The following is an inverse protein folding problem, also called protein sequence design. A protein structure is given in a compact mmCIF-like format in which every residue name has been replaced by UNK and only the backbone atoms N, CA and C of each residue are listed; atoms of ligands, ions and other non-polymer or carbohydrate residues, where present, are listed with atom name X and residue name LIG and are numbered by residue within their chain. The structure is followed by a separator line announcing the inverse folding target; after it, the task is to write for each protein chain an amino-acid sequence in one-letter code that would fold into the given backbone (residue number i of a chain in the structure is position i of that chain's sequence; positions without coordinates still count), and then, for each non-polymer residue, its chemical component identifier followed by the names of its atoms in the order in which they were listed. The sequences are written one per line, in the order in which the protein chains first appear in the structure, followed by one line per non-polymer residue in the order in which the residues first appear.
data_IF_712977196008
#
_entry.id   IF_712977196008
#
_cell.length_a   1.000
_cell.length_b   1.000
_cell.length_c   1.000
_cell.angle_alpha   90.00
_cell.angle_beta   90.00
_cell.angle_gamma   90.00
#
_symmetry.space_group_name_H-M   'P 1'
#
loop_
_entity.id
_entity.type
_entity.pdbx_description
1 polymer ?
#
# COMPACT_ATOMS: atom_id res chain seq x y z
N UNK A 1 19.40 21.82 -62.84
CA UNK A 1 19.84 20.94 -62.37
C UNK A 1 18.62 20.14 -61.46
N UNK A 2 18.43 19.26 -61.50
CA UNK A 2 17.32 19.05 -60.66
C UNK A 2 17.44 18.17 -59.20
N UNK A 3 17.26 18.67 -57.99
CA UNK A 3 17.19 17.94 -56.74
C UNK A 3 15.98 17.41 -56.25
N UNK A 4 16.18 15.83 -55.98
CA UNK A 4 15.11 15.13 -55.63
C UNK A 4 14.60 15.36 -54.33
N UNK A 5 13.46 15.32 -54.03
CA UNK A 5 12.97 15.25 -52.67
C UNK A 5 12.53 13.62 -52.42
N UNK A 6 13.07 13.59 -51.86
CA UNK A 6 12.87 11.84 -51.08
C UNK A 6 11.32 11.62 -50.49
N UNK A 7 10.31 10.94 -50.36
CA UNK A 7 9.45 10.92 -49.89
C UNK A 7 9.64 9.94 -48.67
N UNK A 8 8.49 10.30 -47.56
CA UNK A 8 8.51 9.75 -46.31
C UNK A 8 8.13 8.24 -46.64
N UNK A 9 9.26 7.49 -45.82
CA UNK A 9 8.82 6.12 -45.42
C UNK A 9 7.77 5.83 -44.78
N UNK A 10 6.52 4.80 -45.14
CA UNK A 10 5.68 4.39 -44.94
C UNK A 10 5.44 3.76 -43.13
N UNK A 11 5.23 3.80 -42.19
CA UNK A 11 5.03 3.81 -41.11
C UNK A 11 4.09 2.21 -41.17
N UNK A 12 4.65 0.86 -41.10
CA UNK A 12 3.81 -0.38 -40.96
C UNK A 12 2.53 -0.14 -40.12
N UNK A 13 1.21 -0.72 -39.65
CA UNK A 13 0.61 -0.58 -38.36
C UNK A 13 1.28 -1.76 -37.69
N UNK A 14 1.16 -1.22 -36.24
CA UNK A 14 1.30 -2.23 -35.63
C UNK A 14 0.51 -3.23 -35.37
N UNK A 15 0.45 -4.36 -35.32
CA UNK A 15 -0.73 -5.50 -35.89
C UNK A 15 -1.19 -5.55 -34.01
N UNK A 16 -2.67 -5.66 -34.11
CA UNK A 16 -3.21 -6.18 -33.51
C UNK A 16 -3.13 -7.15 -32.38
N UNK A 17 -3.15 -7.36 -31.22
CA UNK A 17 -3.00 -8.05 -29.77
C UNK A 17 -3.67 -9.91 -30.86
N UNK A 18 -2.33 -10.63 -30.78
CA UNK A 18 -2.44 -12.08 -30.79
C UNK A 18 -2.45 -12.39 -29.39
N UNK A 19 -3.25 -13.08 -28.50
CA UNK A 19 -3.59 -13.62 -27.34
C UNK A 19 -2.12 -13.94 -27.29
N UNK A 20 -1.74 -14.04 -26.17
CA UNK A 20 -0.08 -13.92 -25.39
C UNK A 20 -0.60 -15.77 -25.23
N UNK A 21 -0.22 -16.56 -26.31
CA UNK A 21 -0.16 -18.22 -25.95
C UNK A 21 0.39 -18.54 -24.22
N UNK A 22 0.07 -19.19 -23.19
CA UNK A 22 0.76 -19.49 -22.13
C UNK A 22 1.70 -20.26 -21.78
N UNK A 23 2.55 -18.95 -21.63
CA UNK A 23 4.04 -19.21 -21.20
C UNK A 23 4.57 -20.43 -20.05
N UNK A 24 4.84 -21.61 -20.53
CA UNK A 24 4.87 -22.94 -19.84
C UNK A 24 5.80 -21.97 -17.91
N UNK A 25 5.04 -22.41 -17.30
CA UNK A 25 5.01 -21.69 -15.87
C UNK A 25 6.40 -22.83 -15.49
N UNK A 26 7.44 -21.75 -15.68
CA UNK A 26 8.61 -22.37 -14.45
C UNK A 26 8.39 -22.74 -13.11
N UNK A 27 9.06 -23.19 -12.51
CA UNK A 27 9.04 -23.51 -11.15
C UNK A 27 9.45 -22.40 -10.48
N UNK A 28 10.42 -21.24 -11.10
CA UNK A 28 10.81 -20.07 -10.67
C UNK A 28 9.72 -19.30 -10.74
N UNK A 29 8.19 -19.45 -11.55
CA UNK A 29 7.25 -18.08 -11.27
C UNK A 29 6.50 -18.83 -9.81
N UNK A 30 6.39 -19.97 -9.60
CA UNK A 30 5.38 -20.09 -8.55
C UNK A 30 5.40 -19.72 -7.40
N UNK A 31 4.83 -19.20 -6.54
CA UNK A 31 4.63 -18.45 -5.05
C UNK A 31 3.63 -18.99 -4.43
N UNK A 32 3.82 -19.50 -3.39
CA UNK A 32 3.48 -20.39 -2.52
C UNK A 32 3.17 -19.17 -1.36
N UNK A 33 1.40 -18.99 -1.03
CA UNK A 33 1.17 -18.30 0.56
C UNK A 33 0.86 -19.26 1.35
N UNK A 34 1.65 -19.08 2.45
CA UNK A 34 0.77 -19.80 3.71
C UNK A 34 0.19 -18.65 4.99
N UNK A 35 -1.16 -18.77 4.84
CA UNK A 35 -1.79 -17.83 5.23
C UNK A 35 -2.96 -16.68 3.93
N UNK A 36 -3.48 -16.67 4.27
CA UNK A 36 -4.51 -16.12 2.85
C UNK A 36 -5.35 -15.53 3.16
N UNK A 37 -5.57 -14.91 4.80
CA UNK A 37 -6.16 -13.51 5.13
C UNK A 37 -6.35 -12.45 4.84
N UNK A 38 -6.23 -11.32 4.74
CA UNK A 38 -6.36 -10.10 3.94
C UNK A 38 -4.83 -9.63 3.53
N UNK A 39 -3.81 -9.49 4.28
CA UNK A 39 -2.64 -9.32 3.53
C UNK A 39 -2.34 -10.21 2.00
N UNK A 40 -2.32 -11.81 2.41
CA UNK A 40 -2.14 -12.50 1.85
C UNK A 40 -3.23 -12.63 0.65
N UNK A 41 -4.59 -12.49 0.64
CA UNK A 41 -5.57 -12.08 -0.43
C UNK A 41 -4.61 -10.83 -1.47
N UNK A 42 -4.76 -9.73 -0.61
CA UNK A 42 -3.72 -8.99 -1.45
C UNK A 42 -2.10 -9.27 -1.83
N UNK A 43 -1.88 -9.61 -1.24
CA UNK A 43 -0.11 -9.80 -1.89
C UNK A 43 -0.41 -11.10 -3.12
N UNK A 44 -1.38 -11.98 -3.12
CA UNK A 44 -1.70 -12.98 -4.17
C UNK A 44 -2.28 -11.86 -5.29
N UNK A 45 -3.18 -11.44 -5.06
CA UNK A 45 -3.58 -10.32 -6.17
C UNK A 45 -2.13 -9.80 -7.23
N UNK A 46 -1.18 -9.43 -6.06
CA UNK A 46 -0.23 -8.46 -6.68
C UNK A 46 0.39 -9.61 -7.74
N UNK A 47 0.85 -10.94 -7.41
CA UNK A 47 1.39 -12.26 -7.78
C UNK A 47 1.00 -12.60 -8.96
N UNK A 48 -0.72 -12.61 -9.11
CA UNK A 48 -1.29 -12.79 -10.29
C UNK A 48 -1.42 -11.97 -11.36
N UNK A 49 -1.26 -10.63 -10.98
CA UNK A 49 -0.76 -9.21 -11.79
C UNK A 49 0.15 -9.11 -12.46
N UNK A 50 1.34 -9.88 -12.00
CA UNK A 50 2.92 -9.68 -12.66
C UNK A 50 2.80 -11.08 -13.37
N UNK A 51 1.44 -11.56 -13.30
CA UNK A 51 1.77 -13.43 -14.14
C UNK A 51 2.59 -14.07 -13.70
N UNK A 52 2.63 -14.10 -12.30
CA UNK A 52 3.06 -15.78 -11.38
C UNK A 52 1.94 -16.20 -11.25
N UNK A 53 2.64 -17.45 -11.36
CA UNK A 53 1.68 -18.55 -11.25
C UNK A 53 1.05 -18.50 -8.95
N UNK A 54 -0.02 -18.68 -8.59
CA UNK A 54 0.04 -18.54 -7.08
C UNK A 54 -0.71 -19.56 -6.59
N UNK A 55 -0.35 -20.44 -5.33
CA UNK A 55 -0.97 -21.41 -4.12
C UNK A 55 -0.63 -20.50 -3.25
N UNK A 56 -1.93 -20.93 -2.52
CA UNK A 56 -2.11 -20.55 -1.19
C UNK A 56 -3.08 -21.34 -0.57
N UNK A 57 -2.19 -21.83 0.80
CA UNK A 57 -3.30 -22.30 1.54
C UNK A 57 -3.40 -21.57 3.11
N UNK A 58 -4.16 -21.78 3.53
CA UNK A 58 -5.18 -21.01 4.77
C UNK A 58 -5.82 -22.55 5.73
N UNK A 59 -6.21 -22.70 6.63
CA UNK A 59 -6.81 -23.42 7.66
C UNK A 59 -8.21 -22.77 7.82
N UNK A 60 -8.66 -21.54 8.40
CA UNK A 60 -9.52 -20.71 8.50
C UNK A 60 -10.27 -19.89 7.22
N UNK A 61 -9.32 -19.46 6.34
CA UNK A 61 -9.94 -18.45 5.38
C UNK A 61 -9.87 -19.12 4.34
N UNK A 62 -11.26 -18.04 3.61
CA UNK A 62 -11.38 -18.80 2.15
C UNK A 62 -10.39 -18.86 1.48
N UNK A 63 -9.95 -19.86 0.42
CA UNK A 63 -9.07 -20.05 -0.45
C UNK A 63 -9.77 -20.18 -2.10
N UNK A 64 -9.83 -19.44 -3.27
CA UNK A 64 -10.20 -19.43 -4.19
C UNK A 64 -9.44 -20.85 -4.90
N UNK A 65 -10.48 -21.96 -5.55
CA UNK A 65 -10.40 -23.40 -5.86
C UNK A 65 -9.10 -23.14 -7.29
N UNK A 66 -9.02 -22.19 -7.70
CA UNK A 66 -7.97 -22.02 -8.59
C UNK A 66 -6.50 -21.60 -7.97
N UNK A 67 -6.43 -21.11 -7.01
CA UNK A 67 -5.26 -21.74 -5.72
C UNK A 67 -5.33 -21.98 -4.67
N UNK A 68 -6.34 -22.84 -4.16
CA UNK A 68 -6.14 -23.92 -3.22
C UNK A 68 -5.40 -24.82 -3.33
N UNK A 69 -4.38 -25.13 -2.09
CA UNK A 69 -3.49 -26.43 -2.10
C UNK A 69 -4.40 -26.71 -0.81
N UNK A 70 -4.38 -28.33 -1.21
CA UNK A 70 -5.26 -29.11 -0.08
C UNK A 70 -4.13 -29.50 1.58
N UNK A 71 -3.05 -29.13 1.24
CA UNK A 71 -2.47 -29.71 2.04
C UNK A 71 -0.88 -28.70 2.38
N UNK A 72 -0.12 -28.45 2.78
CA UNK A 72 1.13 -28.23 3.31
C UNK A 72 2.29 -28.61 2.56
N UNK A 73 2.14 -29.72 2.55
CA UNK A 73 2.77 -30.61 1.35
C UNK A 73 2.46 -30.29 -0.20
N UNK A 74 1.14 -30.04 -0.52
CA UNK A 74 1.03 -29.61 -2.05
C UNK A 74 1.32 -28.06 -2.05
N UNK A 75 0.48 -27.48 -0.75
CA UNK A 75 1.27 -25.54 -1.14
C UNK A 75 3.04 -25.51 -1.52
N UNK A 76 3.97 -26.43 -0.59
CA UNK A 76 5.34 -26.30 -0.75
C UNK A 76 5.51 -27.07 -1.97
N UNK A 77 4.97 -28.01 -2.75
CA UNK A 77 5.52 -29.13 -3.40
C UNK A 77 6.14 -28.64 -4.97
N UNK A 78 5.99 -27.19 -5.44
CA UNK A 78 6.16 -26.65 -6.53
C UNK A 78 6.52 -25.29 -7.01
N UNK A 79 6.87 -24.93 -5.33
CA UNK A 79 6.97 -23.13 -5.66
C UNK A 79 8.07 -23.08 -5.13
N UNK A 80 8.77 -21.82 -6.15
CA UNK A 80 10.10 -21.31 -5.82
C UNK A 80 10.42 -20.66 -4.77
N UNK A 81 9.25 -19.49 -3.94
CA UNK A 81 9.26 -19.05 -3.05
C UNK A 81 8.20 -18.83 -2.75
N UNK A 82 8.31 -19.26 -0.97
CA UNK A 82 7.17 -19.73 0.08
C UNK A 82 6.98 -18.43 1.18
N UNK A 83 6.22 -17.60 1.00
CA UNK A 83 5.69 -16.72 1.65
C UNK A 83 4.67 -17.19 3.10
N UNK A 84 5.50 -16.71 4.54
CA UNK A 84 4.40 -16.40 5.79
C UNK A 84 3.93 -15.61 5.60
N UNK A 85 2.67 -15.55 5.71
CA UNK A 85 1.47 -14.90 5.63
C UNK A 85 0.43 -14.81 7.15
N UNK A 86 1.12 -15.66 7.93
CA UNK A 86 0.53 -15.21 9.21
C UNK A 86 0.83 -14.36 9.81
N UNK A 87 0.32 -14.20 10.92
CA UNK A 87 0.50 -13.18 12.35
C UNK A 87 1.73 -13.98 13.11
N UNK A 88 2.47 -13.00 13.66
CA UNK A 88 3.69 -13.39 14.24
C UNK A 88 3.58 -14.15 15.03
N UNK A 89 2.86 -14.48 16.31
CA UNK A 89 2.55 -15.38 17.36
C UNK A 89 1.98 -16.89 16.83
N UNK A 90 1.60 -16.92 15.45
CA UNK A 90 1.57 -18.35 15.39
C UNK A 90 2.79 -18.27 13.80
N UNK A 91 3.36 -17.85 13.69
CA UNK A 91 4.63 -17.80 12.33
C UNK A 91 5.79 -18.80 13.07
N UNK A 92 6.14 -19.34 14.17
CA UNK A 92 6.68 -20.66 14.67
C UNK A 92 6.29 -22.07 13.92
N UNK A 93 4.91 -22.25 15.10
CA UNK A 93 4.22 -23.25 14.47
C UNK A 93 3.77 -23.66 13.32
N UNK A 94 3.59 -22.61 12.43
CA UNK A 94 3.48 -22.48 10.65
C UNK A 94 4.52 -23.22 10.11
N UNK A 95 5.76 -22.06 10.58
CA UNK A 95 6.57 -22.83 9.72
C UNK A 95 7.43 -24.69 10.72
N UNK A 96 7.20 -24.96 11.22
CA UNK A 96 7.31 -26.23 12.13
C UNK A 96 6.79 -26.65 11.23
N UNK A 97 5.04 -26.34 11.04
CA UNK A 97 4.66 -27.84 10.30
C UNK A 97 4.97 -28.18 8.98
N UNK A 98 5.29 -27.02 7.80
CA UNK A 98 5.80 -26.47 6.75
C UNK A 98 7.02 -27.18 6.88
N UNK A 99 8.05 -27.27 7.58
CA UNK A 99 9.37 -27.56 7.52
C UNK A 99 9.48 -28.67 6.86
N UNK A 100 8.71 -30.02 7.39
CA UNK A 100 8.85 -31.12 6.56
C UNK A 100 8.88 -31.40 5.11
N UNK A 101 8.01 -30.41 4.51
CA UNK A 101 7.83 -30.27 2.90
C UNK A 101 8.21 -29.14 2.32
N UNK A 102 9.48 -28.60 3.04
CA UNK A 102 10.41 -27.24 2.15
C UNK A 102 11.98 -28.14 1.84
N UNK A 103 12.56 -27.74 0.23
CA UNK A 103 13.37 -27.93 0.17
C UNK A 103 14.57 -27.03 -0.33
N UNK A 104 15.86 -27.71 -0.02
CA UNK A 104 17.00 -26.45 -0.15
C UNK A 104 16.96 -25.54 -1.10
N UNK A 105 16.16 -25.81 -2.25
CA UNK A 105 15.98 -25.03 -3.73
C UNK A 105 15.31 -24.06 -3.43
N UNK A 106 14.22 -23.97 -2.40
CA UNK A 106 12.97 -23.27 -2.25
C UNK A 106 13.84 -22.08 -1.41
N UNK A 107 13.24 -20.91 -1.24
CA UNK A 107 13.31 -19.77 -0.19
C UNK A 107 12.08 -19.34 0.30
N UNK A 108 12.20 -19.08 1.73
CA UNK A 108 11.15 -19.04 2.53
C UNK A 108 11.59 -17.31 3.03
N UNK A 109 10.05 -16.84 2.83
CA UNK A 109 10.16 -15.17 3.23
C UNK A 109 8.80 -15.12 4.80
N UNK A 110 8.69 -14.10 5.17
CA UNK A 110 7.92 -13.44 5.89
C UNK A 110 7.21 -11.85 5.45
N UNK A 111 6.06 -11.58 5.80
CA UNK A 111 5.72 -10.48 6.08
C UNK A 111 4.80 -9.69 7.36
N UNK A 112 5.69 -9.94 8.32
CA UNK A 112 5.22 -9.40 9.47
C UNK A 112 5.73 -8.17 9.36
N UNK A 113 5.14 -7.30 10.51
CA UNK A 113 5.47 -5.91 10.39
C UNK A 113 6.45 -5.44 11.89
N UNK A 114 7.17 -6.57 11.99
CA UNK A 114 8.40 -6.60 13.36
C UNK A 114 9.18 -7.55 12.35
N UNK A 115 10.94 -7.52 12.86
CA UNK A 115 11.56 -8.00 12.13
C UNK A 115 12.65 -8.97 13.06
N UNK A 116 12.75 -8.34 14.17
CA UNK A 116 13.79 -8.87 15.34
C UNK A 116 13.02 -10.66 15.26
N UNK A 117 12.15 -10.57 15.52
CA UNK A 117 11.19 -11.80 16.08
C UNK A 117 11.07 -12.47 14.93
N UNK A 118 10.53 -12.34 13.72
CA UNK A 118 10.56 -13.18 12.95
C UNK A 118 11.97 -13.61 12.07
N UNK A 119 12.90 -12.76 12.27
CA UNK A 119 14.53 -13.57 11.96
C UNK A 119 14.94 -14.37 12.58
N UNK A 120 14.26 -14.44 14.23
CA UNK A 120 15.02 -15.24 14.98
C UNK A 120 14.12 -16.64 15.06
N UNK A 121 12.87 -16.78 14.85
CA UNK A 121 11.92 -17.51 14.38
C UNK A 121 12.50 -18.33 12.89
N UNK A 122 12.82 -17.90 12.21
CA UNK A 122 13.05 -18.54 10.55
C UNK A 122 14.49 -18.87 10.61
N UNK A 123 15.55 -18.20 11.60
CA UNK A 123 16.90 -18.88 12.29
C UNK A 123 16.56 -19.91 13.15
N UNK A 124 15.78 -20.41 13.97
CA UNK A 124 16.16 -21.54 15.10
C UNK A 124 15.07 -22.66 13.87
N UNK A 125 13.86 -22.18 12.90
CA UNK A 125 13.58 -23.52 12.38
C UNK A 125 13.91 -23.82 11.27
N UNK A 126 14.46 -22.97 10.65
CA UNK A 126 15.03 -23.38 9.30
C UNK A 126 16.51 -23.34 8.92
N UNK A 127 16.95 -22.41 10.03
CA UNK A 127 18.48 -22.65 10.06
C UNK A 127 19.66 -22.37 8.89
N UNK A 128 20.71 -23.49 8.57
CA UNK A 128 21.18 -23.25 7.50
C UNK A 128 20.86 -24.08 6.22
N UNK A 129 19.83 -24.73 6.71
CA UNK A 129 19.28 -26.19 5.64
C UNK A 129 18.10 -25.63 5.05
N UNK A 130 17.48 -24.35 5.11
CA UNK A 130 16.44 -24.14 3.88
C UNK A 130 16.66 -22.07 3.86
N UNK A 131 16.91 -21.62 2.62
CA UNK A 131 17.39 -20.25 2.04
C UNK A 131 16.12 -19.52 2.87
N UNK A 132 16.03 -18.48 3.38
CA UNK A 132 15.22 -17.17 4.05
C UNK A 132 15.77 -16.37 3.91
N UNK A 133 14.51 -15.33 3.74
CA UNK A 133 14.89 -13.82 3.97
C UNK A 133 13.43 -12.98 4.59
N UNK A 134 13.39 -12.63 6.13
CA UNK A 134 12.49 -11.57 6.34
C UNK A 134 12.55 -10.41 5.81
N UNK A 135 10.81 -10.14 5.30
CA UNK A 135 10.78 -8.38 4.77
C UNK A 135 9.54 -8.18 5.52
N UNK A 136 9.32 -7.08 5.02
CA UNK A 136 8.06 -5.88 5.85
C UNK A 136 7.73 -5.14 4.63
N UNK A 137 6.62 -5.53 3.70
CA UNK A 137 5.67 -4.61 2.90
C UNK A 137 5.36 -3.89 3.61
N UNK A 138 5.28 -2.26 3.50
CA UNK A 138 5.24 -1.10 4.22
C UNK A 138 3.77 -1.09 3.52
N UNK A 139 2.77 -1.75 2.84
CA UNK A 139 1.65 -1.59 2.19
C UNK A 139 1.11 -2.71 2.68
N UNK A 140 -1.13 -2.47 2.86
CA UNK A 140 -1.60 -3.11 3.46
C UNK A 140 -2.98 -3.40 2.24
N UNK A 141 -3.80 -3.91 2.41
CA UNK A 141 -5.01 -3.56 1.57
C UNK A 141 -5.43 -2.47 1.23
N UNK A 142 -5.90 -1.47 2.23
CA UNK A 142 -6.23 -0.74 1.73
C UNK A 142 -4.85 0.49 0.83
N UNK A 143 -3.89 0.75 0.89
CA UNK A 143 -2.90 0.72 0.57
C UNK A 143 -2.98 0.50 -0.92
N UNK A 144 -3.08 -0.57 -1.58
CA UNK A 144 -3.55 -1.09 -2.74
C UNK A 144 -5.08 -0.78 -3.20
N UNK A 145 -6.16 -0.41 -2.45
CA UNK A 145 -7.64 -0.69 -3.17
C UNK A 145 -7.32 1.76 -3.43
N UNK A 146 -6.27 2.32 -2.72
CA UNK A 146 -6.15 3.46 -2.78
C UNK A 146 -5.12 3.76 -4.42
N UNK A 147 -4.73 2.57 -5.00
CA UNK A 147 -3.79 2.67 -5.68
C UNK A 147 -2.44 3.60 -5.43
N UNK A 148 -2.32 3.38 -4.11
CA UNK A 148 -0.58 4.41 -3.85
C UNK A 148 0.56 3.59 -3.91
N UNK A 149 1.15 4.68 -4.94
CA UNK A 149 3.13 4.50 -4.85
C UNK A 149 3.54 5.06 -5.11
N UNK A 150 5.21 4.87 -4.76
CA UNK A 150 5.58 3.63 -4.97
C UNK A 150 5.13 2.68 -3.17
N UNK A 151 4.78 1.16 -4.00
CA UNK A 151 4.67 0.29 -2.87
C UNK A 151 6.18 -0.03 -2.60
N UNK A 152 6.31 -0.01 -1.15
CA UNK A 152 7.52 0.06 -0.52
C UNK A 152 7.64 -1.24 0.34
N UNK A 153 8.71 -2.00 0.23
CA UNK A 153 9.37 -3.09 1.13
C UNK A 153 10.74 -3.06 2.14
N UNK A 154 10.34 -3.48 2.90
CA UNK A 154 12.02 -3.58 3.65
C UNK A 154 11.99 -5.56 3.66
N UNK A 155 13.73 -5.33 3.35
CA UNK A 155 14.42 -6.82 3.27
C UNK A 155 15.05 -6.42 4.06
N UNK A 156 15.26 -7.59 5.04
CA UNK A 156 16.35 -8.00 6.27
C UNK A 156 16.78 -8.93 5.73
N UNK A 157 18.34 -8.95 4.97
CA UNK A 157 18.88 -10.55 4.44
C UNK A 157 19.25 -11.12 5.63
N UNK A 158 19.46 -12.74 5.13
CA UNK A 158 19.89 -13.47 6.63
C UNK A 158 21.71 -13.64 5.80
N UNK A 159 22.39 -13.36 6.63
CA UNK A 159 23.98 -13.67 6.41
C UNK A 159 24.08 -14.68 6.51
N UNK A 160 23.58 -16.16 6.37
CA UNK A 160 23.65 -17.46 5.85
C UNK A 160 23.26 -17.61 4.80
N UNK A 161 22.34 -16.58 3.77
CA UNK A 161 21.56 -16.78 2.57
C UNK A 161 21.51 -15.17 1.63
N UNK A 162 22.96 -15.19 1.21
CA UNK A 162 23.08 -14.21 0.26
C UNK A 162 21.90 -14.00 -0.56
N UNK A 163 22.34 -15.46 -1.17
CA UNK A 163 21.69 -15.91 -2.93
C UNK A 163 19.73 -15.40 -2.16
N UNK A 164 19.19 -15.77 -0.91
CA UNK A 164 18.26 -15.87 -0.72
C UNK A 164 17.13 -14.27 -1.22
N UNK A 165 17.93 -13.53 -0.40
CA UNK A 165 18.21 -12.08 -0.34
C UNK A 165 17.72 -11.68 -1.83
N UNK A 166 18.88 -11.90 -2.85
CA UNK A 166 18.50 -11.18 -4.22
C UNK A 166 17.57 -11.91 -5.05
N UNK A 167 17.12 -13.35 -4.63
CA UNK A 167 15.74 -13.59 -5.17
C UNK A 167 14.36 -13.07 -4.77
N UNK A 168 14.36 -12.69 -3.26
CA UNK A 168 13.54 -12.34 -2.85
C UNK A 168 13.41 -10.73 -2.92
N UNK A 169 14.43 -10.00 -3.36
CA UNK A 169 14.52 -8.82 -4.04
C UNK A 169 13.65 -8.55 -5.42
N UNK A 170 14.24 -9.50 -6.28
CA UNK A 170 13.74 -9.99 -7.62
C UNK A 170 12.37 -10.00 -7.63
N UNK A 171 11.89 -10.52 -7.06
CA UNK A 171 10.11 -11.12 -6.99
C UNK A 171 9.55 -9.81 -5.92
N UNK A 172 9.99 -9.02 -5.25
CA UNK A 172 9.51 -7.88 -5.23
C UNK A 172 9.09 -6.83 -5.84
N UNK A 173 10.33 -6.76 -6.91
CA UNK A 173 10.71 -5.77 -8.19
C UNK A 173 9.68 -6.16 -8.78
N UNK A 174 9.60 -7.49 -9.17
CA UNK A 174 8.76 -7.84 -10.43
C UNK A 174 7.44 -7.69 -10.37
N UNK A 175 7.11 -7.63 -8.85
CA UNK A 175 5.51 -6.93 -8.15
C UNK A 175 5.21 -6.03 -8.40
N UNK A 176 6.27 -4.96 -8.74
CA UNK A 176 6.44 -3.29 -8.57
C UNK A 176 6.53 -3.11 -7.38
N UNK A 177 7.59 -3.44 -6.58
CA UNK A 177 8.04 -2.95 -5.43
C UNK A 177 9.37 -1.99 -5.34
N UNK A 178 9.73 -0.99 -4.72
CA UNK A 178 10.93 -0.59 -4.03
C UNK A 178 11.44 -1.61 -2.98
N UNK A 179 12.72 -2.09 -3.56
CA UNK A 179 13.15 -2.84 -2.01
C UNK A 179 14.12 -1.39 -1.09
N UNK A 180 14.11 -1.77 0.10
CA UNK A 180 15.24 -1.17 1.09
C UNK A 180 15.49 -2.55 1.68
N UNK A 181 16.71 -2.14 1.42
CA UNK A 181 17.41 -3.00 2.96
C UNK A 181 18.03 -2.50 4.50
N UNK A 182 17.80 -3.29 5.06
CA UNK A 182 18.09 -3.25 6.75
C UNK A 182 18.26 -4.19 7.36
N UNK A 183 19.08 -4.12 8.92
CA UNK A 183 19.01 -5.14 9.54
C UNK A 183 17.27 -5.23 10.22
N UNK A 184 17.55 -6.55 11.05
CA UNK A 184 16.07 -6.67 11.41
C UNK A 184 16.48 -5.30 12.71
N UNK A 185 17.42 -5.43 13.51
CA UNK A 185 17.16 -4.19 14.82
C UNK A 185 17.30 -2.85 14.11
N UNK A 186 17.59 -2.63 12.71
CA UNK A 186 17.51 -1.08 12.52
C UNK A 186 15.85 -0.46 11.86
N UNK A 187 15.19 -2.06 11.19
CA UNK A 187 14.19 -1.88 11.12
C UNK A 187 13.18 -1.57 11.81
N UNK A 188 13.41 -2.33 13.14
CA UNK A 188 12.03 -2.79 14.64
C UNK A 188 12.76 -1.16 15.16
N UNK A 189 13.86 -0.52 15.09
CA UNK A 189 13.94 1.03 15.70
C UNK A 189 13.51 1.56 15.36
N UNK A 190 13.06 1.57 13.66
CA UNK A 190 12.39 2.66 12.82
C UNK A 190 11.26 2.44 13.22
N UNK A 191 10.54 1.63 13.23
CA UNK A 191 9.49 1.47 13.83
C UNK A 191 8.87 1.55 14.57
N UNK A 192 9.18 1.20 15.91
CA UNK A 192 9.52 1.61 17.11
C UNK A 192 8.68 3.16 17.26
N UNK A 193 9.54 4.07 16.66
CA UNK A 193 9.26 5.68 16.79
C UNK A 193 8.45 6.35 15.50
N UNK A 194 7.83 5.41 14.94
CA UNK A 194 6.81 5.70 13.80
C UNK A 194 5.61 4.63 13.75
N UNK A 195 5.45 3.02 13.11
CA UNK A 195 4.79 2.61 13.34
C UNK A 195 4.04 2.25 14.79
N UNK A 196 4.45 2.07 16.06
CA UNK A 196 4.18 1.52 17.02
C UNK A 196 3.81 2.95 17.54
N UNK A 197 4.23 4.22 17.52
CA UNK A 197 3.65 5.09 18.16
C UNK A 197 2.32 5.81 17.32
N UNK A 198 2.47 5.47 15.95
CA UNK A 198 1.29 6.13 15.46
C UNK A 198 -0.49 5.33 16.05
N UNK A 199 0.17 3.68 16.15
CA UNK A 199 -0.99 3.09 16.87
C UNK A 199 -1.41 3.83 17.80
N UNK A 200 -0.26 3.49 19.33
CA UNK A 200 -0.70 4.52 20.07
C UNK A 200 -0.90 5.55 20.85
N UNK A 201 -0.51 6.21 19.86
CA UNK A 201 -1.49 7.98 19.51
C UNK A 201 -3.21 7.85 19.11
N UNK A 202 -3.11 6.97 17.91
CA UNK A 202 -4.73 7.03 17.72
C UNK A 202 -5.43 6.24 18.52
N UNK A 203 -4.92 5.10 19.06
CA UNK A 203 -5.31 4.35 20.51
C UNK A 203 -5.62 5.20 21.41
N UNK A 204 -4.68 5.88 22.20
CA UNK A 204 -4.84 6.92 23.03
C UNK A 204 -5.93 8.11 22.89
N UNK A 205 -5.93 8.78 21.81
CA UNK A 205 -6.69 9.90 20.94
C UNK A 205 -8.57 9.08 21.27
N UNK A 206 -8.43 8.31 20.76
CA UNK A 206 -9.77 7.52 20.35
C UNK A 206 -10.31 7.42 22.30
N UNK A 207 -9.29 6.56 22.85
CA UNK A 207 -9.80 6.53 24.69
C UNK A 207 -10.02 7.38 25.24
N UNK A 208 -9.09 8.81 24.67
CA UNK A 208 -9.73 10.27 25.24
C UNK A 208 -10.93 11.06 24.95
N UNK A 209 -11.68 10.51 23.54
CA UNK A 209 -12.87 10.63 24.07
C UNK A 209 -12.81 11.73 22.17
N UNK A 210 -11.63 11.78 21.52
CA UNK A 210 -11.40 12.59 20.28
C UNK A 210 -12.81 11.51 19.60
N UNK A 211 -13.56 12.52 19.29
CA UNK A 211 -14.49 11.86 18.13
C UNK A 211 -14.41 12.27 16.71
N UNK A 212 -14.72 11.28 16.14
CA UNK A 212 -14.16 11.10 14.31
C UNK A 212 -15.58 11.76 13.78
N UNK A 213 -16.91 11.95 14.36
CA UNK A 213 -17.65 12.59 13.17
C UNK A 213 -18.04 14.15 14.08
N UNK A 214 -17.03 15.23 13.81
CA UNK A 214 -17.46 16.29 14.22
C UNK A 214 -17.53 17.65 12.72
N UNK A 215 -18.46 18.51 12.87
CA UNK A 215 -19.16 19.07 11.93
C UNK A 215 -17.87 20.21 11.02
N UNK A 216 -17.50 21.00 12.01
CA UNK A 216 -16.37 21.81 12.23
C UNK A 216 -15.13 21.31 12.47
N UNK A 217 -14.21 20.15 12.07
CA UNK A 217 -13.28 19.61 12.54
C UNK A 217 -11.85 20.38 11.55
N UNK A 218 -10.88 21.36 12.33
CA UNK A 218 -10.11 21.79 11.55
C UNK A 218 -9.52 21.17 11.27
N UNK A 219 -8.53 20.82 9.95
CA UNK A 219 -8.10 20.56 8.96
C UNK A 219 -6.70 19.13 9.34
N UNK A 220 -5.99 20.20 10.54
CA UNK A 220 -4.74 18.97 11.35
C UNK A 220 -5.62 18.11 11.97
N UNK A 221 -6.75 18.25 13.12
CA UNK A 221 -7.96 16.77 12.99
C UNK A 221 -8.25 16.38 11.95
N UNK A 222 -8.57 16.52 10.94
CA UNK A 222 -9.11 15.47 9.60
C UNK A 222 -7.67 14.93 9.07
N UNK A 223 -6.63 15.40 9.34
CA UNK A 223 -5.21 14.71 8.90
C UNK A 223 -5.17 13.54 10.23
N UNK A 224 -5.08 13.63 11.55
CA UNK A 224 -5.15 12.92 12.27
C UNK A 224 -6.31 12.04 12.54
N UNK A 225 -7.42 12.07 12.02
CA UNK A 225 -8.73 11.13 12.69
C UNK A 225 -8.51 10.61 10.38
N UNK A 226 -8.17 10.34 9.83
CA UNK A 226 -7.75 9.97 8.77
C UNK A 226 -6.54 8.78 9.06
N UNK A 227 -6.04 9.11 10.24
CA UNK A 227 -4.70 8.07 10.31
C UNK A 227 -5.43 7.45 11.32
N UNK A 228 -6.12 7.47 12.57
CA UNK A 228 -6.56 6.82 12.98
C UNK A 228 -7.75 5.71 12.39
N UNK A 229 -8.52 6.02 11.01
CA UNK A 229 -9.46 5.17 10.19
C UNK A 229 -8.57 4.72 9.56
N UNK A 230 -7.07 4.81 9.01
CA UNK A 230 -5.92 3.51 8.78
C UNK A 230 -5.92 2.69 9.70
N UNK A 231 -5.49 3.17 10.55
CA UNK A 231 -4.89 2.41 11.34
C UNK A 231 -6.39 1.31 12.35
N UNK A 232 -7.55 1.55 12.71
CA UNK A 232 -8.73 0.92 13.16
C UNK A 232 -9.07 0.09 12.02
N UNK A 233 -8.86 0.20 10.47
CA UNK A 233 -9.12 -0.76 10.29
C UNK A 233 -8.20 -2.59 10.14
N UNK A 234 -7.12 -1.90 10.81
CA UNK A 234 -5.75 -3.32 10.88
C UNK A 234 -5.71 -3.37 12.32
N UNK A 235 -6.93 -3.16 13.44
CA UNK A 235 -6.64 -2.31 14.77
C UNK A 235 -6.29 -3.49 15.66
N UNK A 236 -6.95 -4.75 15.06
CA UNK A 236 -7.15 -5.90 17.03
C UNK A 236 -5.31 -6.86 16.92
N UNK A 237 -5.15 -7.40 16.40
CA UNK A 237 -3.95 -8.36 16.34
C UNK A 237 -2.86 -7.45 15.41
N UNK A 238 -2.76 -6.29 14.81
CA UNK A 238 -1.75 -5.80 14.32
C UNK A 238 -1.17 -5.06 15.33
N UNK A 239 -1.72 -4.20 16.22
CA UNK A 239 -1.47 -3.75 17.19
C UNK A 239 -0.92 -4.02 18.41
N UNK A 240 -1.47 -5.30 18.87
CA UNK A 240 -1.09 -6.31 19.57
C UNK A 240 0.33 -6.26 19.54
N UNK A 241 0.91 -7.15 17.76
CA UNK A 241 1.81 -8.03 17.77
C UNK A 241 3.09 -6.51 17.30
N UNK A 242 2.71 -5.30 17.09
CA UNK A 242 3.88 -4.24 16.62
C UNK A 242 4.07 -3.86 18.19
N UNK A 243 3.54 -3.49 18.92
CA UNK A 243 3.42 -3.31 20.59
C UNK A 243 3.99 -3.77 21.45
N UNK A 244 4.04 -5.30 20.90
CA UNK A 244 4.67 -6.43 21.97
C UNK A 244 5.55 -7.45 21.46
N UNK A 245 6.10 -7.30 20.08
CA UNK A 245 6.57 -8.47 19.62
C UNK A 245 7.73 -7.21 18.39
N UNK A 246 7.85 -6.12 18.32
CA UNK A 246 8.71 -5.40 18.53
C UNK A 246 9.61 -4.98 19.87
N UNK A 247 11.03 -4.80 20.34
CA UNK A 247 11.82 -4.73 21.19
C UNK A 247 11.93 -3.81 21.57
N UNK A 248 11.65 -2.90 21.12
CA UNK A 248 11.91 -0.99 21.00
C UNK A 248 10.28 -0.47 21.75
N UNK A 249 9.87 -0.99 20.92
CA UNK A 249 8.43 -0.17 21.35
C UNK A 249 7.85 0.30 22.52
N UNK A 250 8.45 -0.23 23.53
CA UNK A 250 7.79 -0.11 24.70
C UNK A 250 9.11 1.00 25.46
N UNK A 251 9.97 1.09 24.98
CA UNK A 251 10.69 2.54 25.48
C UNK A 251 10.72 3.51 24.48
N UNK A 252 9.88 3.54 23.33
CA UNK A 252 9.61 4.52 22.24
C UNK A 252 8.05 5.20 23.25
N UNK A 253 7.08 4.15 23.43
CA UNK A 253 5.97 4.59 24.14
C UNK A 253 6.18 5.06 25.52
N UNK A 254 7.22 4.87 26.02
CA UNK A 254 7.74 5.63 27.82
C UNK A 254 7.76 6.77 27.27
N UNK A 255 8.90 7.10 26.73
CA UNK A 255 9.29 8.28 25.73
C UNK A 255 8.41 9.44 25.47
N UNK A 256 7.60 8.93 24.64
CA UNK A 256 6.45 9.88 24.19
C UNK A 256 5.43 10.22 25.60
N UNK A 257 5.10 9.45 26.28
CA UNK A 257 4.62 9.48 27.54
C UNK A 257 5.09 10.36 28.35
N UNK A 258 6.54 10.47 28.95
CA UNK A 258 7.14 11.42 29.64
C UNK A 258 7.34 12.42 28.67
N UNK A 259 7.35 12.75 27.29
CA UNK A 259 7.75 14.07 26.86
C UNK A 259 5.58 14.86 26.93
N UNK A 260 4.97 14.40 26.83
CA UNK A 260 3.43 14.49 26.77
C UNK A 260 3.15 15.13 28.48
N UNK A 261 3.52 14.56 28.88
CA UNK A 261 3.05 14.77 30.92
C UNK A 261 4.53 15.67 31.02
N UNK A 262 5.49 15.90 30.30
CA UNK A 262 6.54 17.44 31.03
C UNK A 262 5.56 18.85 29.65
N UNK A 263 4.98 18.33 28.59
CA UNK A 263 4.31 19.48 27.79
C UNK A 263 3.15 20.18 28.59
N UNK A 264 1.98 18.90 29.20
CA UNK A 264 1.31 18.78 30.39
C UNK A 264 1.51 19.92 30.82
N UNK A 265 2.42 19.58 32.24
CA UNK A 265 3.06 20.01 33.66
C UNK A 265 3.64 21.96 33.39
N UNK A 266 4.29 21.81 31.59
CA UNK A 266 4.37 22.95 31.36
C UNK A 266 3.05 23.94 31.26
N UNK A 267 2.03 23.75 30.37
CA UNK A 267 0.97 23.85 30.31
C UNK A 267 0.77 24.76 31.64
N UNK A 268 0.12 23.90 33.02
CA UNK A 268 -0.59 24.11 34.22
C UNK A 268 0.60 25.10 35.01
N UNK A 269 1.71 25.12 34.69
CA UNK A 269 2.76 25.90 35.05
C UNK A 269 2.49 27.36 34.77
N UNK A 270 2.12 27.55 33.45
CA UNK A 270 1.90 28.91 33.18
C UNK A 270 0.35 29.50 33.51
N UNK A 271 -0.63 28.46 33.52
CA UNK A 271 -2.11 29.13 33.98
C UNK A 271 -1.34 29.36 35.18
N UNK A 272 -0.93 28.67 36.65
CA UNK A 272 -1.16 28.51 37.69
C UNK A 272 -0.11 30.34 37.79
N UNK A 273 0.57 30.73 37.04
CA UNK A 273 1.04 32.27 37.00
C UNK A 273 0.65 33.36 36.71
N UNK A 274 -1.19 33.12 35.84
CA UNK A 274 -1.67 34.10 35.94
C UNK A 274 -1.45 35.01 34.02
N UNK A 275 -0.54 34.71 33.81
CA UNK A 275 0.18 35.46 33.24
C UNK A 275 -0.38 35.37 32.11
N UNK A 276 -1.99 35.47 31.19
CA UNK A 276 -2.25 35.70 30.18
C UNK A 276 -1.98 36.95 29.59
N UNK A 277 -0.90 37.32 29.81
CA UNK A 277 -0.68 38.61 28.67
C UNK A 277 0.99 37.88 28.04
N UNK A 278 0.88 38.63 26.71
CA UNK A 278 2.03 37.97 25.57
C UNK A 278 3.01 37.28 26.21
N UNK A 279 3.43 36.04 25.98
CA UNK A 279 4.30 35.16 26.37
C UNK A 279 5.97 35.57 26.04
N UNK A 280 6.51 36.12 27.08
CA UNK A 280 7.93 36.28 26.72
C UNK A 280 8.67 35.79 25.57
N UNK A 281 9.30 36.60 24.61
CA UNK A 281 9.58 35.94 23.42
C UNK A 281 10.32 35.02 22.80
N UNK A 282 10.65 34.53 24.59
CA UNK A 282 11.93 33.04 24.94
C UNK A 282 11.06 31.92 25.41
N UNK A 283 9.91 32.18 25.48
CA UNK A 283 8.80 30.94 25.90
C UNK A 283 8.04 30.07 24.54
N UNK A 284 8.06 31.24 23.85
CA UNK A 284 7.45 30.85 22.65
C UNK A 284 8.12 29.14 21.86
N UNK A 285 9.41 29.07 21.58
CA UNK A 285 10.52 28.24 21.41
C UNK A 285 9.87 26.85 22.21
N UNK A 286 9.63 26.49 23.13
CA UNK A 286 9.86 25.21 24.11
C UNK A 286 8.42 24.75 23.74
N UNK A 287 7.37 25.48 22.56
CA UNK A 287 6.43 24.77 22.40
C UNK A 287 6.42 24.70 20.88
N UNK A 288 7.57 24.81 20.06
CA UNK A 288 7.75 25.19 19.05
C UNK A 288 7.90 23.90 18.15
N UNK A 289 7.02 23.71 17.32
CA UNK A 289 7.12 22.18 16.51
C UNK A 289 8.28 22.73 15.51
N UNK A 290 9.22 21.45 15.56
CA UNK A 290 10.53 22.13 14.83
C UNK A 290 10.52 21.67 13.29
N UNK A 291 10.79 22.29 12.25
CA UNK A 291 10.86 21.53 10.60
C UNK A 291 11.74 20.57 10.79
N UNK A 292 11.01 19.48 10.46
CA UNK A 292 11.47 17.96 10.56
C UNK A 292 12.38 17.80 8.64
N UNK A 293 12.31 18.90 7.98
CA UNK A 293 12.21 18.56 6.50
C UNK A 293 13.11 19.63 5.83
N UNK A 294 13.82 19.76 5.07
CA UNK A 294 14.60 20.66 4.27
C UNK A 294 13.78 20.89 2.98
N UNK A 295 12.53 21.28 2.62
CA UNK A 295 11.34 21.97 1.74
C UNK A 295 10.86 22.34 2.26
N UNK A 296 10.83 23.34 1.59
CA UNK A 296 9.43 24.53 1.89
C UNK A 296 8.25 23.90 2.47
N UNK A 297 7.93 23.96 3.40
CA UNK A 297 6.61 23.33 4.25
C UNK A 297 5.86 23.70 3.20
N UNK A 298 5.42 24.98 2.58
CA UNK A 298 4.16 25.26 1.61
C UNK A 298 3.98 24.95 0.17
N UNK A 299 5.44 23.87 -0.09
CA UNK A 299 5.83 23.48 -1.30
C UNK A 299 5.30 22.48 -1.05
N UNK A 300 5.60 21.41 0.01
CA UNK A 300 5.76 20.25 0.25
C UNK A 300 3.95 19.89 0.43
N UNK A 301 3.13 20.93 1.14
CA UNK A 301 1.76 20.67 1.36
C UNK A 301 0.93 20.93 0.53
N UNK A 302 1.80 21.72 -0.53
CA UNK A 302 1.00 21.82 -2.11
C UNK A 302 0.82 20.73 -3.00
N UNK A 303 1.68 20.18 -2.94
CA UNK A 303 2.03 18.83 -3.64
C UNK A 303 1.19 17.49 -2.73
N UNK A 304 1.22 17.55 -1.35
CA UNK A 304 0.31 16.51 -0.90
C UNK A 304 -1.10 16.61 -0.89
N UNK A 305 -1.54 18.11 -1.51
CA UNK A 305 -3.02 17.85 -1.06
C UNK A 305 -3.20 17.83 -2.88
N UNK A 306 -2.30 18.15 -4.06
CA UNK A 306 -2.62 17.72 -5.33
C UNK A 306 -2.27 16.35 -5.45
N UNK A 307 -1.62 15.64 -4.23
CA UNK A 307 -1.61 14.27 -4.24
C UNK A 307 -3.45 13.27 -4.00
N UNK A 308 -3.71 14.17 -2.96
CA UNK A 308 -4.72 13.80 -2.30
C UNK A 308 -6.03 13.85 -3.12
N UNK A 309 -6.18 15.06 -3.99
CA UNK A 309 -7.11 15.39 -5.27
C UNK A 309 -6.92 14.48 -6.92
N UNK A 310 -5.70 14.78 -6.65
CA UNK A 310 -5.60 13.37 -7.99
C UNK A 310 -6.13 11.94 -7.96
N UNK A 311 -5.73 11.20 -5.97
CA UNK A 311 -6.53 9.73 -5.72
C UNK A 311 -8.18 9.97 -5.80
N UNK A 312 -8.49 11.10 -5.73
CA UNK A 312 -10.09 11.20 -5.78
C UNK A 312 -10.16 11.72 -7.17
N UNK A 313 -9.70 12.14 -8.01
CA UNK A 313 -10.38 12.02 -9.51
C UNK A 313 -10.05 10.76 -10.04
N UNK A 314 -8.96 9.56 -9.43
CA UNK A 314 -9.12 8.59 -9.70
C UNK A 314 -10.26 7.60 -9.95
N UNK A 315 -10.65 8.01 -8.12
CA UNK A 315 -11.75 6.81 -7.32
C UNK A 315 -13.24 7.47 -8.42
N UNK A 316 -13.35 8.65 -8.05
CA UNK A 316 -14.27 9.24 -9.60
C UNK A 316 -14.54 8.72 -10.88
N UNK A 317 -13.42 8.83 -11.35
CA UNK A 317 -13.32 8.00 -12.69
C UNK A 317 -13.49 6.17 -12.79
N UNK A 318 -12.90 5.59 -11.67
CA UNK A 318 -13.24 4.25 -11.08
C UNK A 318 -15.12 4.07 -11.13
N UNK A 319 -15.62 5.13 -10.37
CA UNK A 319 -17.18 5.06 -10.21
C UNK A 319 -17.77 5.30 -11.54
N UNK A 320 -17.16 6.04 -12.28
CA UNK A 320 -17.56 6.71 -13.79
C UNK A 320 -17.67 5.25 -14.62
N UNK A 321 -16.08 5.43 -14.74
CA UNK A 321 -16.43 3.45 -15.46
C UNK A 321 -17.59 2.34 -14.85
N UNK A 322 -17.43 2.23 -13.67
CA UNK A 322 -18.85 1.11 -13.74
C UNK A 322 -20.32 1.97 -14.01
N UNK A 323 -20.56 2.77 -13.74
CA UNK A 323 -21.41 3.70 -14.13
C UNK A 323 -21.77 3.15 -15.75
N UNK A 324 -20.77 3.29 -16.86
CA UNK A 324 -21.08 3.71 -17.98
C UNK A 324 -20.91 2.44 -18.88
N UNK A 325 -20.66 1.11 -17.23
CA UNK A 325 -20.99 -0.47 -18.12
C UNK A 325 -22.59 -0.71 -17.54
N UNK A 326 -22.92 -0.25 -16.41
CA UNK A 326 -24.30 -0.44 -16.21
C UNK A 326 -25.38 0.31 -17.59
N UNK A 327 -24.36 1.47 -17.77
CA UNK A 327 -25.29 2.17 -18.93
C UNK A 327 -25.68 1.19 -20.26
N UNK A 328 -24.17 0.71 -20.54
CA UNK A 328 -23.70 0.01 -21.38
C UNK A 328 -25.05 -1.46 -22.00
N UNK A 329 -24.99 -1.62 -20.13
CA UNK A 329 -25.86 -3.18 -20.47
C UNK A 329 -27.35 -2.32 -20.40
N UNK A 330 -27.72 -1.72 -19.58
CA UNK A 330 -29.19 -1.18 -20.36
C UNK A 330 -29.71 -1.03 -21.57
N UNK A 331 -28.35 -0.11 -22.46
CA UNK A 331 -28.62 -0.37 -23.52
C UNK A 331 -28.47 -1.10 -24.70
N UNK A 332 -27.70 -2.29 -24.27
CA UNK A 332 -27.97 -3.25 -25.62
C UNK A 332 -29.35 -4.24 -24.79
N UNK A 333 -30.39 -4.46 -23.86
CA UNK A 333 -31.49 -4.43 -23.24
C UNK A 333 -32.50 -3.73 -24.22
N UNK A 334 -32.10 -2.72 -24.42
CA UNK A 334 -33.06 -1.49 -25.52
C UNK A 334 -32.41 -1.76 -26.84
N UNK A 335 -31.65 -2.44 -27.32
CA UNK A 335 -31.09 -2.21 -28.76
C UNK A 335 -30.71 -1.09 -29.02
N UNK A 336 -30.13 -0.22 -28.50
CA UNK A 336 -29.89 0.84 -28.22
C UNK A 336 -28.25 1.06 -28.69
N UNK A 337 -28.15 1.82 -29.70
CA UNK A 337 -26.49 2.35 -30.20
C UNK A 337 -25.61 2.49 -28.76
N UNK A 338 -23.93 1.35 -28.33
CA UNK A 338 -23.28 2.25 -27.18
C UNK A 338 -22.87 3.40 -27.96
N UNK A 339 -22.60 3.73 -29.01
CA UNK A 339 -21.83 5.00 -29.68
C UNK A 339 -23.13 5.95 -29.77
N UNK A 340 -23.58 7.11 -29.16
CA UNK A 340 -24.30 8.48 -29.32
C UNK A 340 -23.42 9.56 -29.38
N UNK A 341 -23.40 9.89 -30.57
CA UNK A 341 -22.41 10.94 -30.87
C UNK A 341 -23.18 12.20 -30.58
N UNK A 342 -24.43 12.46 -30.53
CA UNK A 342 -25.21 13.70 -29.94
C UNK A 342 -25.09 14.03 -28.04
N UNK A 343 -25.36 12.47 -27.57
CA UNK A 343 -24.79 12.78 -26.33
C UNK A 343 -23.23 12.97 -25.69
N UNK A 344 -22.46 12.82 -26.64
CA UNK A 344 -21.31 12.90 -26.45
C UNK A 344 -21.01 14.58 -26.65
N UNK A 345 -21.80 15.05 -27.60
CA UNK A 345 -21.38 16.76 -27.90
C UNK A 345 -22.36 17.09 -26.77
N UNK A 346 -23.56 17.47 -26.30
CA UNK A 346 -23.80 17.84 -25.34
C UNK A 346 -23.28 17.20 -23.95
N UNK A 347 -22.15 16.22 -23.93
CA UNK A 347 -21.44 16.44 -22.06
C UNK A 347 -19.93 17.17 -22.41
N UNK A 348 -20.27 17.22 -23.91
CA UNK A 348 -18.64 18.38 -23.90
C UNK A 348 -18.93 19.57 -23.54
N UNK A 349 -20.17 20.00 -24.19
CA UNK A 349 -20.64 21.13 -24.04
C UNK A 349 -21.18 21.76 -22.95
N UNK A 350 -21.68 21.02 -21.92
CA UNK A 350 -21.87 21.32 -20.93
C UNK A 350 -20.84 20.98 -19.45
N UNK A 351 -19.79 20.24 -19.78
CA UNK A 351 -18.48 20.58 -19.78
C UNK A 351 -17.29 21.59 -19.33
N UNK A 352 -17.70 22.32 -20.87
CA UNK A 352 -17.13 23.64 -20.97
C UNK A 352 -17.47 24.60 -20.41
N UNK A 353 -18.93 24.70 -20.66
CA UNK A 353 -19.95 25.87 -19.54
C UNK A 353 -19.15 25.60 -18.32
N UNK A 354 -19.03 24.20 -17.39
CA UNK A 354 -18.56 24.42 -15.71
C UNK A 354 -17.49 24.52 -15.51
N UNK A 355 -16.20 24.08 -16.68
CA UNK A 355 -15.00 24.96 -16.73
C UNK A 355 -15.05 26.09 -16.50
N UNK A 356 -15.77 27.07 -17.18
CA UNK A 356 -16.08 28.94 -17.27
C UNK A 356 -16.14 29.04 -15.92
N UNK A 357 -17.72 28.34 -15.15
CA UNK A 357 -17.87 28.50 -14.03
C UNK A 357 -16.90 28.60 -12.80
N UNK A 358 -15.85 27.57 -13.17
CA UNK A 358 -14.70 27.01 -12.34
C UNK A 358 -13.42 27.49 -12.46
N UNK A 359 -13.39 28.83 -13.49
CA UNK A 359 -12.60 29.26 -13.97
C UNK A 359 -11.55 28.89 -14.64
N UNK A 360 -11.56 27.42 -15.08
CA UNK A 360 -10.49 26.44 -15.33
C UNK A 360 -10.49 27.06 -16.92
N UNK A 361 -9.87 26.43 -18.10
CA UNK A 361 -9.54 26.56 -19.03
C UNK A 361 -10.66 25.32 -19.69
N UNK A 362 -11.35 26.01 -20.70
CA UNK A 362 -12.82 25.36 -21.21
C UNK A 362 -11.95 24.00 -22.05
N UNK A 363 -11.23 24.78 -23.09
CA UNK A 363 -10.28 24.00 -24.22
C UNK A 363 -9.66 22.40 -23.56
N UNK A 364 -8.70 22.60 -22.61
CA UNK A 364 -7.99 21.74 -21.83
C UNK A 364 -9.41 20.63 -20.86
N UNK A 365 -10.16 21.37 -20.43
CA UNK A 365 -11.28 20.29 -19.50
C UNK A 365 -12.06 19.61 -20.84
N UNK A 366 -12.23 20.12 -21.82
CA UNK A 366 -12.87 18.99 -23.05
C UNK A 366 -11.87 18.34 -23.55
N UNK A 367 -10.74 18.39 -23.83
CA UNK A 367 -9.66 17.13 -24.07
C UNK A 367 -9.33 16.32 -22.88
N UNK A 368 -9.72 16.80 -21.71
CA UNK A 368 -9.95 15.44 -20.43
C UNK A 368 -11.22 14.72 -20.71
N UNK A 369 -12.19 15.55 -20.89
CA UNK A 369 -13.34 15.04 -20.89
C UNK A 369 -13.52 13.85 -22.40
N UNK A 370 -12.80 13.97 -23.37
CA UNK A 370 -12.77 13.21 -24.80
C UNK A 370 -12.27 12.05 -24.22
N UNK A 371 -11.04 11.90 -23.47
CA UNK A 371 -10.13 11.13 -23.12
C UNK A 371 -11.18 10.24 -22.30
N UNK A 372 -11.94 10.46 -21.10
CA UNK A 372 -12.95 10.22 -20.49
C UNK A 372 -13.85 9.14 -20.62
N UNK A 373 -14.56 9.61 -22.29
CA UNK A 373 -15.43 9.07 -22.48
C UNK A 373 -14.89 8.45 -24.04
N UNK A 374 -13.48 8.51 -24.65
CA UNK A 374 -12.69 7.28 -25.02
C UNK A 374 -12.09 6.07 -24.00
N UNK A 375 -12.08 6.34 -22.69
CA UNK A 375 -11.48 5.08 -21.83
C UNK A 375 -13.10 4.51 -21.67
N UNK A 376 -14.18 4.81 -21.65
CA UNK A 376 -15.37 4.96 -21.27
C UNK A 376 -15.79 3.46 -22.26
N UNK A 377 -15.57 4.06 -23.70
CA UNK A 377 -15.98 3.41 -24.95
C UNK A 377 -14.85 2.23 -24.73
N UNK A 378 -13.70 2.04 -24.45
CA UNK A 378 -12.63 0.65 -23.88
C UNK A 378 -13.74 0.12 -23.39
N UNK A 379 -13.93 0.34 -22.06
CA UNK A 379 -14.37 -0.53 -21.11
C UNK A 379 -15.87 -1.08 -21.09
N UNK A 380 -16.28 -0.74 -22.44
CA UNK A 380 -17.41 -1.50 -22.66
C UNK A 380 -17.62 -2.28 -23.88
N UNK A 381 -16.51 -2.69 -24.29
CA UNK A 381 -15.95 -3.59 -25.59
C UNK A 381 -15.80 -4.99 -25.22
#
# INVERSE_FOLDING_TARGET
MSGDIAAPVGREPLLSGAGRAPVATTRDDIVAILGYGRFGRALGQLVTEAGLALRAYDPDADVPAEYRAGSLGELASEAALVVIAVPVPGMESAIVALRPHLRPSQVVLDVGSVKVRPAAILTQTLGDAIPWCATHPLFGPLSLALAERPLRVVLCPATAHPDAAARVRAFYERIGCEVIEQTPEAHDRVMAHTHALTFFVAKGMIDAGAGMEVPFAPPSFQAIARTIETVRSDAGHLFAAIARDNPFAAAARKQLVSALSSIDRALDAQEATGEAGEAPAGDSTRFAIPDLGNRSPELKQAREHIDVVDREIMRLLAQRAQLSERAAQAKAKLGAPVLDATREAEIIGARRTWAQDLKLDAEAISDVFRAILTMSRRAQR
#
